data_IF_960357966512
#
_entry.id   IF_960357966512
#
_cell.length_a   1.000
_cell.length_b   1.000
_cell.length_c   1.000
_cell.angle_alpha   90.00
_cell.angle_beta   90.00
_cell.angle_gamma   90.00
#
_symmetry.space_group_name_H-M   'P 1'
#
loop_
_entity.id
_entity.type
_entity.pdbx_description
1 polymer ?
#
# COMPACT_ATOMS: atom_id res chain seq x y z
N UNK A 1 -7.59 25.71 8.91
CA UNK A 1 -6.15 25.78 8.17
C UNK A 1 -6.01 24.18 7.74
N UNK A 2 -5.43 23.28 8.44
CA UNK A 2 -5.58 21.63 7.73
C UNK A 2 -6.72 20.65 7.69
N UNK A 3 -7.67 21.44 8.97
CA UNK A 3 -8.77 20.33 8.70
C UNK A 3 -10.25 21.06 7.75
N UNK A 4 -9.97 22.59 7.73
CA UNK A 4 -10.83 22.73 6.53
C UNK A 4 -10.52 22.44 4.98
N UNK A 5 -9.08 22.15 5.11
CA UNK A 5 -8.82 21.57 3.71
C UNK A 5 -9.30 20.37 2.94
N UNK A 6 -9.34 19.82 3.80
CA UNK A 6 -9.58 18.41 3.81
C UNK A 6 -11.32 18.12 4.18
N UNK A 7 -11.90 19.11 4.59
CA UNK A 7 -13.28 18.35 4.62
C UNK A 7 -13.65 17.19 5.77
N UNK A 8 -14.79 16.44 4.72
CA UNK A 8 -15.25 15.51 5.48
C UNK A 8 -14.49 14.25 5.39
N UNK A 9 -13.24 14.40 4.30
CA UNK A 9 -12.40 13.64 3.59
C UNK A 9 -11.34 12.96 4.33
N UNK A 10 -10.75 13.50 5.45
CA UNK A 10 -9.79 13.54 6.20
C UNK A 10 -10.09 13.85 7.62
N UNK A 11 -9.28 13.28 8.64
CA UNK A 11 -9.16 13.78 10.15
C UNK A 11 -7.86 13.70 10.43
N UNK A 12 -7.38 14.13 11.10
CA UNK A 12 -5.98 14.51 11.89
C UNK A 12 -6.00 13.69 13.46
N UNK A 13 -5.13 12.57 14.06
CA UNK A 13 -4.96 11.94 15.07
C UNK A 13 -3.22 12.63 15.45
N UNK A 14 -3.31 12.60 16.78
CA UNK A 14 -2.55 13.13 17.69
C UNK A 14 -1.01 11.62 17.27
N UNK A 15 0.04 11.63 16.63
CA UNK A 15 0.74 10.61 17.22
C UNK A 15 2.08 10.94 18.02
N UNK A 16 1.94 10.29 19.78
CA UNK A 16 3.08 10.14 20.45
C UNK A 16 4.23 9.81 20.12
N UNK A 17 4.21 8.55 19.11
CA UNK A 17 5.65 8.05 18.98
C UNK A 17 6.38 8.77 17.80
N UNK A 18 6.16 10.19 17.44
CA UNK A 18 6.72 10.84 16.25
C UNK A 18 7.05 12.36 17.44
N UNK A 19 8.48 12.84 17.50
CA UNK A 19 8.88 13.77 18.49
C UNK A 19 9.31 14.99 17.58
N UNK A 20 9.23 16.34 17.64
CA UNK A 20 8.31 16.76 19.20
C UNK A 20 6.77 16.88 18.75
N UNK A 21 6.23 16.57 17.89
CA UNK A 21 5.27 16.76 18.06
C UNK A 21 4.47 16.56 16.78
N UNK A 22 3.84 15.12 16.29
CA UNK A 22 3.63 14.52 15.30
C UNK A 22 2.02 14.06 14.99
N UNK A 23 1.27 14.22 13.78
CA UNK A 23 0.18 13.85 13.61
C UNK A 23 -0.13 12.32 12.48
N UNK A 24 -1.28 11.93 12.52
CA UNK A 24 -1.57 10.84 11.52
C UNK A 24 -2.40 11.07 10.59
N UNK A 25 -2.59 11.89 9.52
CA UNK A 25 -3.77 12.35 8.59
C UNK A 25 -4.38 11.22 7.94
N UNK A 26 -5.96 10.87 8.74
CA UNK A 26 -6.26 9.51 8.50
C UNK A 26 -7.37 10.03 7.52
N UNK A 27 -7.53 9.57 6.32
CA UNK A 27 -8.76 9.72 5.48
C UNK A 27 -10.05 8.58 5.79
N UNK A 28 -11.24 9.36 5.48
CA UNK A 28 -12.09 8.48 5.06
C UNK A 28 -12.08 6.86 3.91
N UNK A 29 -12.76 5.85 4.19
CA UNK A 29 -12.30 4.71 3.02
C UNK A 29 -13.16 5.72 1.44
N UNK A 30 -12.43 5.99 0.17
CA UNK A 30 -13.08 6.06 -0.51
C UNK A 30 -12.16 5.11 -2.01
N UNK A 31 -12.70 5.14 -3.41
CA UNK A 31 -12.24 4.09 -4.22
C UNK A 31 -10.92 4.84 -5.00
N UNK A 32 -10.18 4.38 -5.33
CA UNK A 32 -8.47 4.50 -5.40
C UNK A 32 -8.94 5.64 -7.24
N UNK A 33 -9.35 5.54 -8.04
CA UNK A 33 -9.94 6.72 -8.98
C UNK A 33 -10.58 7.98 -8.49
N UNK A 34 -11.12 7.88 -7.78
CA UNK A 34 -12.27 9.13 -6.09
C UNK A 34 -10.82 9.90 -5.71
N UNK A 35 -9.64 8.63 -5.13
CA UNK A 35 -8.92 9.65 -4.38
C UNK A 35 -8.03 9.99 -5.38
N UNK A 36 -7.62 9.93 -6.48
CA UNK A 36 -6.34 10.64 -7.37
C UNK A 36 -6.96 11.55 -7.57
N UNK A 37 -8.53 11.65 -8.76
CA UNK A 37 -8.73 12.99 -9.40
C UNK A 37 -9.72 13.88 -8.35
N UNK A 38 -10.19 13.20 -6.82
CA UNK A 38 -10.65 13.94 -6.32
C UNK A 38 -10.45 14.83 -4.78
N UNK A 39 -9.36 14.13 -4.45
CA UNK A 39 -8.48 14.16 -3.32
C UNK A 39 -7.94 15.62 -3.15
N UNK A 40 -7.84 16.74 -2.23
CA UNK A 40 -7.41 17.86 -2.06
C UNK A 40 -5.64 17.50 -2.31
N UNK A 41 -5.49 17.12 -3.62
CA UNK A 41 -3.83 16.68 -3.28
C UNK A 41 -2.23 18.19 -2.77
N UNK A 42 -2.88 19.21 -2.81
CA UNK A 42 -1.94 20.21 -2.69
C UNK A 42 -2.10 20.14 -1.29
N UNK A 43 -3.03 19.87 -0.20
CA UNK A 43 -3.03 19.48 1.54
C UNK A 43 -1.14 19.03 1.23
N UNK A 44 -0.85 18.66 0.37
CA UNK A 44 0.47 17.83 0.97
C UNK A 44 1.68 18.47 0.91
N UNK A 45 1.21 19.94 -0.09
CA UNK A 45 2.39 21.29 -0.54
C UNK A 45 2.26 22.23 1.15
N UNK A 46 0.68 21.99 1.14
CA UNK A 46 0.70 22.84 2.34
C UNK A 46 1.04 22.72 3.39
N UNK A 47 0.97 21.09 3.42
CA UNK A 47 1.63 20.16 4.93
C UNK A 47 3.18 21.16 5.19
N UNK A 48 4.17 20.84 3.99
CA UNK A 48 5.40 21.23 3.50
C UNK A 48 5.64 22.38 3.97
N UNK A 49 4.80 23.55 3.50
CA UNK A 49 4.97 24.77 3.38
C UNK A 49 4.69 25.50 4.99
N UNK A 50 3.87 24.55 6.11
CA UNK A 50 3.66 25.00 7.34
C UNK A 50 4.81 24.00 7.89
N UNK A 51 5.43 23.64 7.47
CA UNK A 51 6.86 22.71 7.98
C UNK A 51 6.53 21.69 8.83
N UNK A 52 5.52 20.59 8.21
CA UNK A 52 6.13 19.36 8.62
C UNK A 52 6.35 18.81 7.71
N UNK A 53 7.32 17.60 8.40
CA UNK A 53 8.21 16.89 8.02
C UNK A 53 8.02 15.61 7.44
N UNK A 54 8.42 14.62 6.41
CA UNK A 54 7.68 13.24 6.44
C UNK A 54 8.99 12.77 6.19
N UNK A 55 9.48 11.23 6.13
CA UNK A 55 10.79 10.65 5.46
C UNK A 55 10.51 8.94 5.62
N UNK A 56 11.35 8.23 5.76
CA UNK A 56 11.38 6.54 6.00
C UNK A 56 11.69 6.20 7.37
N UNK A 57 11.88 7.60 8.41
CA UNK A 57 11.25 6.84 10.18
C UNK A 57 9.69 6.30 10.33
N UNK A 58 9.18 7.42 9.77
CA UNK A 58 7.05 7.42 9.41
C UNK A 58 6.97 6.92 8.23
N UNK A 59 5.64 6.30 8.44
CA UNK A 59 4.76 5.67 7.13
C UNK A 59 3.86 6.06 6.50
N UNK A 60 3.61 5.40 5.52
CA UNK A 60 1.93 5.21 4.56
C UNK A 60 1.29 3.88 4.88
N UNK A 61 0.39 4.22 5.46
CA UNK A 61 -0.50 3.27 5.26
C UNK A 61 -1.79 3.05 4.49
N UNK A 62 -1.51 1.61 3.75
CA UNK A 62 -2.78 1.91 2.69
C UNK A 62 -3.73 0.94 3.24
N UNK A 63 -5.26 1.14 3.33
CA UNK A 63 -6.29 -0.14 3.58
C UNK A 63 -6.86 -0.62 2.62
N UNK A 64 -7.03 -1.72 2.20
CA UNK A 64 -7.63 -1.98 1.04
C UNK A 64 -8.61 -3.02 2.24
N UNK A 65 -9.97 -2.46 1.16
CA UNK A 65 -11.53 -3.38 1.90
C UNK A 65 -11.39 -5.18 1.76
N UNK A 66 -11.46 -6.00 2.81
CA UNK A 66 -11.90 -7.22 2.56
C UNK A 66 -12.62 -7.43 1.60
N UNK A 67 -14.04 -6.72 1.27
CA UNK A 67 -15.09 -6.49 0.62
C UNK A 67 -14.73 -6.33 -1.40
N UNK A 68 -13.32 -5.69 -1.43
CA UNK A 68 -12.80 -5.41 -2.60
C UNK A 68 -12.33 -6.76 -3.24
N UNK A 69 -12.22 -7.75 -2.77
CA UNK A 69 -11.39 -9.19 -3.29
C UNK A 69 -12.99 -9.78 -3.27
N UNK A 70 -12.63 -10.65 -4.57
CA UNK A 70 -13.46 -11.46 -5.01
C UNK A 70 -13.82 -12.99 -3.63
N UNK A 71 -12.18 -13.30 -3.51
CA UNK A 71 -12.98 -14.72 -2.53
C UNK A 71 -11.35 -14.87 -1.73
N UNK A 72 -11.17 -15.75 -0.81
CA UNK A 72 -9.84 -15.98 0.33
C UNK A 72 -8.71 -16.36 -0.81
N UNK A 73 -8.96 -17.00 -2.13
CA UNK A 73 -8.25 -17.29 -2.53
C UNK A 73 -7.32 -16.00 -3.60
N UNK A 74 -8.33 -14.86 -3.88
CA UNK A 74 -7.89 -13.77 -4.72
C UNK A 74 -7.06 -13.06 -3.67
N UNK A 75 -7.20 -12.95 -2.62
CA UNK A 75 -6.89 -12.60 -1.28
C UNK A 75 -4.99 -13.56 -1.21
N UNK A 76 -5.08 -14.71 -1.53
CA UNK A 76 -3.66 -15.08 -1.30
C UNK A 76 -3.43 -15.18 -2.59
N UNK A 77 -3.55 -14.63 -3.51
CA UNK A 77 -2.92 -14.53 -4.54
C UNK A 77 -2.49 -13.11 -4.64
N UNK A 78 -2.93 -11.92 -4.04
CA UNK A 78 -3.09 -10.63 -3.72
C UNK A 78 -1.14 -10.67 -2.72
N UNK A 79 -1.61 -11.19 -1.60
CA UNK A 79 -0.48 -11.43 -0.61
C UNK A 79 0.85 -12.29 -1.10
N UNK A 80 0.44 -13.18 -1.97
CA UNK A 80 1.65 -13.62 -2.30
C UNK A 80 2.54 -13.26 -3.56
N UNK A 81 1.86 -12.15 -4.38
CA UNK A 81 2.39 -11.33 -5.41
C UNK A 81 3.70 -10.17 -4.25
N UNK A 82 2.79 -9.36 -3.57
CA UNK A 82 3.39 -8.29 -2.59
C UNK A 82 4.34 -9.13 -1.79
N UNK A 83 4.69 -10.26 -1.06
CA UNK A 83 5.27 -11.28 -0.32
C UNK A 83 6.38 -11.61 -1.10
N UNK A 84 6.39 -11.73 -2.14
CA UNK A 84 7.25 -12.49 -3.31
C UNK A 84 8.04 -11.44 -3.98
N UNK A 85 7.61 -10.18 -4.43
CA UNK A 85 8.50 -9.25 -5.00
C UNK A 85 8.97 -8.02 -3.80
N UNK A 86 9.73 -8.68 -2.41
CA UNK A 86 9.86 -7.72 -1.37
C UNK A 86 11.30 -6.67 -1.91
N UNK A 87 12.23 -7.20 -2.88
CA UNK A 87 12.86 -6.15 -3.16
C UNK A 87 12.54 -4.95 -4.06
N UNK A 88 11.49 -5.38 -4.99
CA UNK A 88 10.93 -4.42 -5.59
C UNK A 88 9.78 -3.66 -4.84
N UNK A 89 9.11 -4.07 -4.25
CA UNK A 89 8.24 -3.43 -3.06
C UNK A 89 9.11 -2.73 -2.33
N UNK A 90 10.20 -2.77 -1.71
CA UNK A 90 10.42 -2.19 -0.70
C UNK A 90 11.52 -1.05 -1.22
N UNK A 91 12.02 -1.03 -3.00
CA UNK A 91 12.35 0.28 -3.65
C UNK A 91 11.06 1.33 -3.92
N UNK A 92 9.72 0.56 -4.53
CA UNK A 92 8.91 1.48 -4.35
C UNK A 92 8.38 1.90 -3.24
N UNK A 93 8.72 1.33 -2.09
CA UNK A 93 8.03 2.12 -0.51
C UNK A 93 9.44 3.11 -0.37
N UNK A 94 10.18 2.81 -0.47
CA UNK A 94 11.35 3.72 -0.17
C UNK A 94 11.73 3.49 1.16
N UNK A 95 12.03 2.21 1.93
CA UNK A 95 11.84 1.94 3.48
C UNK A 95 11.88 0.51 3.64
N UNK A 96 13.21 0.03 4.36
CA UNK A 96 12.80 -1.20 4.85
C UNK A 96 12.32 -0.64 6.71
N UNK A 97 11.40 -1.40 7.40
CA UNK A 97 10.80 -1.18 8.37
C UNK A 97 10.66 -2.16 9.32
N UNK A 98 10.91 -2.50 10.49
CA UNK A 98 10.57 -3.56 11.26
C UNK A 98 9.29 -3.41 11.87
N UNK A 99 8.47 -2.21 11.38
CA UNK A 99 6.94 -2.30 11.74
C UNK A 99 6.48 -2.40 11.12
N UNK A 100 6.92 -2.79 9.76
CA UNK A 100 6.24 -3.37 8.39
C UNK A 100 7.29 -4.59 7.84
N UNK A 101 7.09 -5.41 8.34
CA UNK A 101 8.13 -6.48 7.79
C UNK A 101 7.66 -7.72 7.25
N UNK A 102 8.82 -7.95 5.84
CA UNK A 102 8.24 -8.98 4.90
C UNK A 102 8.52 -10.47 5.70
N UNK A 103 7.75 -10.30 6.60
CA UNK A 103 8.21 -11.48 7.69
C UNK A 103 8.36 -13.23 6.96
N UNK A 104 9.08 -13.98 6.84
CA UNK A 104 8.73 -15.43 6.07
C UNK A 104 7.78 -16.05 6.72
N UNK A 105 7.65 -15.55 8.00
CA UNK A 105 6.29 -16.38 8.86
C UNK A 105 5.01 -16.09 7.81
N UNK A 106 4.99 -14.81 7.73
CA UNK A 106 3.69 -14.02 7.54
C UNK A 106 3.44 -14.83 5.89
N UNK A 107 4.79 -14.59 4.95
CA UNK A 107 4.75 -15.15 3.68
C UNK A 107 4.34 -16.68 4.09
N UNK A 108 4.88 -17.90 5.08
CA UNK A 108 4.07 -18.65 4.54
C UNK A 108 2.70 -19.15 5.21
N UNK A 109 2.17 -18.25 5.60
CA UNK A 109 0.96 -18.39 6.65
C UNK A 109 0.05 -17.22 5.56
N UNK A 110 0.15 -16.73 4.38
CA UNK A 110 -1.25 -16.02 3.57
C UNK A 110 -2.14 -16.87 3.55
N UNK A 111 -2.70 -17.82 3.53
CA UNK A 111 -3.22 -19.14 3.79
C UNK A 111 -4.34 -18.48 4.55
N UNK A 112 -3.93 -18.11 6.00
CA UNK A 112 -4.46 -17.98 6.94
C UNK A 112 -5.39 -16.59 7.21
N UNK A 113 -4.70 -15.78 6.35
CA UNK A 113 -4.50 -14.30 6.44
C UNK A 113 -5.59 -13.77 5.63
N UNK A 114 -5.26 -15.11 4.60
CA UNK A 114 -6.27 -15.00 3.35
C UNK A 114 -8.13 -15.65 3.95
N UNK A 115 -8.20 -16.46 4.88
CA UNK A 115 -9.01 -17.01 5.52
C UNK A 115 -9.37 -16.76 6.86
N UNK A 116 -8.73 -15.13 7.47
CA UNK A 116 -9.07 -14.71 8.28
C UNK A 116 -9.35 -15.34 9.58
N UNK A 117 -8.65 -16.21 9.76
CA UNK A 117 -7.98 -17.32 10.96
C UNK A 117 -6.41 -17.09 11.69
N UNK A 118 -6.53 -15.83 12.00
CA UNK A 118 -5.09 -15.64 12.21
C UNK A 118 -5.38 -15.44 13.60
N UNK A 119 -6.41 -14.75 14.42
CA UNK A 119 -6.54 -15.11 15.90
C UNK A 119 -6.17 -16.11 16.88
N UNK A 120 -5.95 -17.31 15.78
CA UNK A 120 -5.76 -18.64 16.17
C UNK A 120 -4.30 -19.09 15.62
N UNK A 121 -3.35 -18.57 15.35
CA UNK A 121 -1.88 -18.43 14.98
C UNK A 121 -1.01 -17.30 15.34
N UNK A 122 -1.42 -16.25 16.45
CA UNK A 122 -0.44 -15.46 17.43
C UNK A 122 0.01 -14.96 15.82
N UNK A 123 -0.11 -14.14 15.26
CA UNK A 123 0.40 -13.01 13.84
C UNK A 123 0.73 -12.01 14.42
N UNK A 124 1.91 -11.29 14.72
CA UNK A 124 2.08 -10.30 14.76
C UNK A 124 1.67 -9.23 13.47
N UNK A 125 1.34 -7.97 14.34
CA UNK A 125 0.42 -6.82 13.30
C UNK A 125 1.60 -5.94 12.68
N UNK A 126 2.66 -6.20 13.17
CA UNK A 126 4.00 -5.60 12.41
C UNK A 126 4.85 -6.72 10.98
N UNK A 127 3.46 -6.68 10.05
CA UNK A 127 3.69 -7.31 9.18
C UNK A 127 3.76 -6.66 7.97
N UNK A 128 4.02 -6.79 6.58
CA UNK A 128 4.03 -5.84 5.49
C UNK A 128 2.39 -5.78 4.93
N UNK A 129 2.12 -6.58 5.70
CA UNK A 129 0.01 -6.72 5.35
C UNK A 129 -0.39 -6.82 6.23
N UNK A 130 -0.64 -6.18 7.00
CA UNK A 130 -1.46 -6.57 8.63
C UNK A 130 -2.69 -7.23 7.96
N UNK A 131 -3.14 -8.07 8.84
CA UNK A 131 -4.48 -8.64 8.85
C UNK A 131 -5.46 -8.04 9.62
N UNK A 132 -4.83 -7.84 11.21
CA UNK A 132 -5.72 -7.63 12.47
C UNK A 132 -7.31 -6.90 12.12
N UNK A 133 -6.65 -5.62 11.38
CA UNK A 133 -7.93 -4.79 11.00
C UNK A 133 -9.49 -5.83 10.19
N UNK A 134 -10.66 -5.96 11.08
CA UNK A 134 -11.42 -6.89 11.08
C UNK A 134 -12.08 -6.49 9.40
N UNK A 135 -11.94 -5.20 8.61
CA UNK A 135 -12.72 -5.19 7.20
C UNK A 135 -11.71 -4.56 6.56
N UNK A 136 -10.68 -4.68 7.06
CA UNK A 136 -9.19 -4.13 5.76
C UNK A 136 -8.41 -5.39 6.09
N UNK A 137 -7.38 -5.08 4.63
CA UNK A 137 -6.01 -5.00 4.86
C UNK A 137 -5.23 -3.90 4.87
N UNK A 138 -4.16 -4.18 6.04
CA UNK A 138 -3.24 -2.56 5.78
C UNK A 138 -2.13 -2.92 5.68
N UNK A 139 -1.55 -2.46 4.49
CA UNK A 139 -0.44 -2.55 3.46
C UNK A 139 0.75 -1.46 4.04
N UNK A 140 1.21 -1.19 4.84
CA UNK A 140 2.28 -0.87 5.83
C UNK A 140 3.79 -0.17 5.64
N UNK A 141 4.12 -1.09 4.59
CA UNK A 141 5.36 -0.92 3.75
C UNK A 141 6.10 0.69 3.63
N UNK A 142 5.32 1.37 3.32
CA UNK A 142 5.80 2.62 2.66
C UNK A 142 5.88 3.69 3.45
N UNK A 143 7.52 4.44 2.95
CA UNK A 143 7.46 5.58 3.86
C UNK A 143 6.85 6.56 3.87
N UNK A 144 7.33 6.93 4.88
CA UNK A 144 6.21 8.81 5.03
C UNK A 144 6.62 9.59 3.54
N UNK A 145 5.57 10.59 2.84
CA UNK A 145 5.89 11.50 2.10
C UNK A 145 4.89 12.50 1.96
N UNK A 146 5.29 13.67 1.59
CA UNK A 146 4.71 14.96 1.16
C UNK A 146 4.44 15.14 -0.25
N UNK A 147 5.80 13.72 -0.91
CA UNK A 147 5.10 14.25 -2.69
C UNK A 147 4.45 13.41 -2.80
N UNK A 148 3.24 14.53 -3.49
CA UNK A 148 2.23 13.83 -4.42
C UNK A 148 2.01 12.66 -5.13
N UNK A 149 3.32 12.60 -6.43
CA UNK A 149 3.36 11.26 -7.10
C UNK A 149 3.67 10.61 -5.86
N UNK A 150 4.59 10.31 -4.98
CA UNK A 150 5.09 8.92 -4.28
C UNK A 150 3.66 8.48 -3.66
N UNK A 151 3.13 9.77 -2.69
CA UNK A 151 1.50 8.84 -2.33
C UNK A 151 0.91 8.38 -2.89
N UNK A 152 0.46 9.09 -4.13
CA UNK A 152 -0.75 8.71 -5.43
C UNK A 152 0.06 6.86 -5.83
N UNK A 153 1.40 7.13 -5.91
CA UNK A 153 1.69 5.87 -6.55
C UNK A 153 1.51 5.01 -5.43
N UNK A 154 1.80 5.16 -4.36
CA UNK A 154 1.37 4.37 -3.09
C UNK A 154 -0.03 3.33 -2.80
N UNK A 155 -0.91 4.52 -3.42
CA UNK A 155 -2.47 4.18 -3.50
C UNK A 155 -2.61 3.69 -4.60
N UNK A 156 -2.15 3.36 -5.53
CA UNK A 156 -2.07 2.80 -6.95
C UNK A 156 -1.27 1.68 -6.97
N UNK A 157 -0.03 1.33 -6.26
CA UNK A 157 0.42 0.00 -6.19
C UNK A 157 -0.49 -1.15 -5.04
N UNK A 158 -1.55 -0.51 -4.19
CA UNK A 158 -2.30 -1.73 -3.64
C UNK A 158 -3.54 -1.69 -4.30
N UNK A 159 -4.16 -0.81 -5.24
CA UNK A 159 -5.00 -0.71 -6.18
C UNK A 159 -4.89 -1.73 -7.40
N UNK A 160 -3.28 -1.40 -7.75
CA UNK A 160 -3.33 -2.36 -9.04
C UNK A 160 -3.11 -3.82 -8.90
N UNK A 161 -2.09 -4.51 -7.86
CA UNK A 161 -1.97 -5.40 -7.36
C UNK A 161 -3.27 -6.43 -7.19
N UNK A 162 -4.19 -5.31 -5.66
CA UNK A 162 -5.48 -6.47 -5.66
C UNK A 162 -6.09 -6.25 -7.74
N UNK A 163 -6.38 -5.59 -8.32
CA UNK A 163 -6.72 -5.61 -9.35
C UNK A 163 -6.29 -6.94 -10.79
N UNK A 164 -4.80 -6.64 -10.67
CA UNK A 164 -4.13 -7.67 -11.53
C UNK A 164 -4.30 -9.18 -10.79
N UNK A 165 -4.35 -9.27 -9.65
CA UNK A 165 -4.31 -10.60 -9.02
C UNK A 165 -5.64 -11.41 -8.90
N UNK A 166 -6.97 -10.38 -9.64
CA UNK A 166 -7.97 -11.00 -9.21
C UNK A 166 -8.43 -11.78 -10.33
N UNK A 167 -7.53 -11.88 -11.49
CA UNK A 167 -8.06 -12.57 -12.66
C UNK A 167 -6.98 -13.96 -12.85
N UNK A 168 -5.71 -13.65 -11.96
CA UNK A 168 -4.73 -14.95 -12.15
C UNK A 168 -4.97 -15.96 -12.01
N UNK A 169 -5.36 -16.68 -13.14
CA UNK A 169 -5.48 -18.25 -12.78
C UNK A 169 -3.96 -18.84 -11.72
N UNK A 170 -4.00 -20.13 -11.73
CA UNK A 170 -2.94 -21.18 -11.74
C UNK A 170 -1.82 -21.52 -12.77
N UNK A 171 -2.56 -21.56 -13.74
CA UNK A 171 -2.04 -21.55 -14.72
C UNK A 171 -1.04 -20.52 -15.50
N UNK A 172 -1.26 -19.28 -15.10
CA UNK A 172 -0.49 -18.26 -15.22
C UNK A 172 0.42 -18.01 -14.12
N UNK A 173 -0.01 -18.56 -13.02
CA UNK A 173 1.10 -18.43 -11.64
C UNK A 173 2.41 -19.06 -12.18
N UNK A 174 1.92 -20.27 -12.60
CA UNK A 174 2.80 -21.86 -12.78
C UNK A 174 3.96 -21.82 -13.36
N UNK A 175 2.98 -21.54 -14.97
CA UNK A 175 3.12 -21.76 -16.41
C UNK A 175 4.01 -20.56 -16.84
N UNK A 176 3.49 -19.19 -16.56
CA UNK A 176 3.54 -17.87 -17.46
C UNK A 176 4.18 -16.75 -16.34
N UNK A 177 4.54 -17.25 -14.90
CA UNK A 177 5.20 -16.59 -13.92
C UNK A 177 4.35 -15.09 -13.44
N UNK A 178 3.37 -15.51 -13.06
CA UNK A 178 1.87 -14.29 -13.37
C UNK A 178 2.13 -13.85 -11.58
N UNK A 179 3.31 -13.98 -10.69
CA UNK A 179 3.52 -13.44 -9.69
C UNK A 179 5.04 -12.64 -9.65
N UNK A 180 5.65 -13.01 -10.92
CA UNK A 180 6.62 -12.14 -10.80
C UNK A 180 6.95 -10.64 -11.83
N UNK A 181 7.72 -9.97 -10.71
CA UNK A 181 7.09 -8.55 -10.86
C UNK A 181 7.22 -7.65 -12.30
N UNK A 182 8.08 -8.49 -13.21
CA UNK A 182 8.12 -8.02 -14.91
C UNK A 182 6.34 -8.33 -15.32
N UNK A 183 6.03 -9.52 -14.83
CA UNK A 183 4.81 -9.75 -15.39
C UNK A 183 3.85 -8.85 -14.89
N UNK A 184 3.86 -7.91 -13.84
CA UNK A 184 2.83 -7.15 -13.24
C UNK A 184 2.76 -5.53 -13.42
N UNK A 185 4.57 -5.70 -14.12
CA UNK A 185 4.99 -4.02 -14.18
C UNK A 185 4.45 -3.96 -15.76
N UNK A 186 4.37 -5.16 -16.48
CA UNK A 186 4.01 -5.29 -17.71
C UNK A 186 2.57 -4.68 -18.25
N UNK A 187 1.90 -5.58 -16.95
CA UNK A 187 0.08 -5.38 -16.96
C UNK A 187 -0.14 -4.10 -16.58
N UNK A 188 0.79 -3.10 -15.50
CA UNK A 188 0.46 -1.58 -15.50
C UNK A 188 0.94 -0.61 -16.38
N UNK A 189 1.39 -1.18 -17.00
CA UNK A 189 1.97 -0.11 -18.23
C UNK A 189 0.68 -0.18 -19.69
N UNK A 190 0.04 -1.08 -19.28
CA UNK A 190 -0.89 -1.06 -20.34
C UNK A 190 -2.59 -0.40 -19.57
N UNK A 191 -2.21 0.09 -18.29
CA UNK A 191 -3.69 0.50 -17.54
C UNK A 191 -3.14 1.48 -17.00
N UNK A 192 -3.54 2.86 -17.58
CA UNK A 192 -3.40 4.67 -17.80
C UNK A 192 -4.24 4.83 -16.10
N UNK A 193 -5.31 4.31 -15.60
CA UNK A 193 -5.77 4.53 -14.46
C UNK A 193 -4.38 4.41 -13.33
N UNK A 194 -3.13 3.71 -13.09
CA UNK A 194 -1.92 3.65 -12.18
C UNK A 194 -1.01 4.41 -12.97
N UNK A 195 -1.17 5.55 -13.46
CA UNK A 195 -0.42 6.33 -14.23
C UNK A 195 0.95 7.28 -13.25
N UNK A 196 0.32 7.00 -11.82
CA UNK A 196 1.34 7.42 -10.62
C UNK A 196 2.09 6.17 -10.30
N UNK A 197 1.93 4.74 -10.76
CA UNK A 197 3.20 4.05 -10.29
C UNK A 197 3.75 3.42 -11.15
N UNK A 198 3.36 4.00 -12.77
CA UNK A 198 4.00 3.61 -13.62
C UNK A 198 5.13 4.35 -13.85
N UNK A 199 4.78 5.66 -13.57
CA UNK A 199 5.94 6.93 -13.52
C UNK A 199 6.99 6.18 -12.09
N UNK A 200 6.52 6.12 -11.35
CA UNK A 200 7.77 5.62 -9.82
C UNK A 200 8.80 4.78 -10.53
N UNK A 201 7.92 3.41 -10.95
CA UNK A 201 8.18 2.16 -11.54
C UNK A 201 9.60 3.15 -12.53
N UNK A 202 9.28 3.55 -13.62
CA UNK A 202 10.34 4.01 -14.80
C UNK A 202 11.11 4.89 -14.15
N UNK A 203 10.87 5.67 -12.77
CA UNK A 203 12.04 6.50 -12.19
C UNK A 203 13.17 5.59 -11.24
N UNK A 204 12.57 4.16 -10.84
CA UNK A 204 13.58 3.37 -10.31
C UNK A 204 14.32 2.18 -10.92
N UNK A 205 13.67 2.32 -12.22
CA UNK A 205 14.16 1.34 -12.97
C UNK A 205 15.71 2.10 -13.79
N UNK A 206 15.14 3.66 -13.80
CA UNK A 206 16.47 4.74 -14.33
C UNK A 206 17.60 4.96 -13.18
N UNK A 207 17.19 4.81 -12.26
CA UNK A 207 18.23 4.89 -10.82
C UNK A 207 19.35 3.77 -11.03
N UNK A 208 19.39 2.74 -12.19
CA UNK A 208 20.15 1.82 -11.95
C UNK A 208 21.35 1.42 -13.24
#
# INVERSE_FOLDING_TARGET
MVGESVGDLAYLKHDSSIEPSGFELVTHPMEYRYAVEQFPWELLELLEELGCRSDHSVGIHVHVSRDGFDSAAHIFRWAKLIYRNESQTVALARRRSNYAAFSPIARARVKHTAKDDLPRFGMDRYQAINPHPRKSLEVRVFAGSLDRQQVQAALAFVAATVEYTRTLTCTQVVRHGGWEWEQFTTWVAQHEDYAPLRAEMETLACAY
#
